data_IF_724834993334
#
_entry.id   IF_724834993334
#
_cell.length_a   1.000
_cell.length_b   1.000
_cell.length_c   1.000
_cell.angle_alpha   90.00
_cell.angle_beta   90.00
_cell.angle_gamma   90.00
#
_symmetry.space_group_name_H-M   'P 1'
#
loop_
_entity.id
_entity.type
_entity.pdbx_description
1 polymer ?
#
# COMPACT_ATOMS: atom_id res chain seq x y z
N UNK A 1 8.25 2.45 16.84
CA UNK A 1 7.42 2.02 15.53
C UNK A 1 7.67 2.64 14.49
N UNK A 2 7.55 1.91 13.17
CA UNK A 2 7.49 2.17 11.99
C UNK A 2 6.17 2.35 11.99
N UNK A 3 5.90 3.63 10.87
CA UNK A 3 4.48 4.11 10.14
C UNK A 3 4.74 4.05 8.92
N UNK A 4 4.17 3.11 8.12
CA UNK A 4 4.29 2.59 6.52
C UNK A 4 3.20 3.21 5.66
N UNK A 5 3.17 4.04 4.84
CA UNK A 5 1.96 4.47 4.28
C UNK A 5 2.61 4.14 2.58
N UNK A 6 1.77 4.33 1.35
CA UNK A 6 2.22 3.97 0.23
C UNK A 6 0.67 4.98 -0.24
N UNK A 7 0.48 5.38 -1.36
CA UNK A 7 -0.50 6.09 -1.84
C UNK A 7 -0.18 5.10 -3.41
N UNK A 8 -1.59 4.89 -3.98
CA UNK A 8 -1.63 4.34 -5.21
C UNK A 8 -2.45 4.99 -5.95
N UNK A 9 -2.38 5.49 -7.40
CA UNK A 9 -3.47 5.53 -8.65
C UNK A 9 -3.81 4.47 -9.07
N UNK A 10 -4.37 3.92 -9.90
CA UNK A 10 -5.09 3.58 -10.99
C UNK A 10 -4.66 3.80 -12.63
N UNK A 11 -4.23 3.45 -12.95
CA UNK A 11 -3.91 3.50 -14.65
C UNK A 11 -5.45 3.86 -15.32
N UNK A 12 -6.08 2.91 -15.25
CA UNK A 12 -7.35 2.89 -15.55
C UNK A 12 -8.52 2.92 -14.07
N UNK A 13 -9.50 4.24 -14.21
CA UNK A 13 -10.04 3.92 -12.99
C UNK A 13 -11.20 2.65 -12.51
N UNK A 14 -11.83 2.15 -13.61
CA UNK A 14 -12.43 0.74 -13.44
C UNK A 14 -11.26 0.04 -12.59
N UNK A 15 -10.22 -0.09 -12.65
CA UNK A 15 -9.12 -1.29 -12.19
C UNK A 15 -9.30 -0.54 -10.95
N UNK A 16 -9.34 0.23 -10.20
CA UNK A 16 -9.30 0.88 -8.59
C UNK A 16 -9.65 -0.40 -7.56
N UNK A 17 -10.23 -1.07 -7.59
CA UNK A 17 -11.16 -2.00 -6.34
C UNK A 17 -10.45 -3.52 -7.23
N UNK A 18 -10.26 -3.84 -8.13
CA UNK A 18 -8.73 -5.09 -8.49
C UNK A 18 -7.66 -4.69 -7.85
N UNK A 19 -7.11 -3.29 -7.94
CA UNK A 19 -6.10 -2.81 -7.19
C UNK A 19 -5.63 -3.37 -5.65
N UNK A 20 -7.02 -2.79 -5.14
CA UNK A 20 -7.92 -3.15 -3.53
C UNK A 20 -7.42 -4.60 -2.98
N UNK A 21 -8.45 -4.74 -3.91
CA UNK A 21 -8.61 -6.56 -3.53
C UNK A 21 -6.69 -7.31 -3.49
N UNK A 22 -5.99 -6.75 -4.67
CA UNK A 22 -4.52 -7.56 -5.52
C UNK A 22 -4.19 -6.71 -3.24
N UNK A 23 -3.88 -5.73 -3.03
CA UNK A 23 -3.05 -4.95 -1.81
C UNK A 23 -3.54 -6.02 -0.43
N UNK A 24 -5.01 -6.37 -0.47
CA UNK A 24 -5.63 -6.84 0.37
C UNK A 24 -4.83 -7.87 0.64
N UNK A 25 -4.01 -8.84 0.07
CA UNK A 25 -3.17 -10.26 0.29
C UNK A 25 -1.97 -9.69 0.73
N UNK A 26 -1.49 -8.60 1.30
CA UNK A 26 -0.46 -8.29 1.83
C UNK A 26 -1.15 -8.11 3.49
N UNK A 27 -2.29 -8.24 3.66
CA UNK A 27 -2.98 -8.65 5.28
C UNK A 27 -2.08 -10.10 5.60
N UNK A 28 -2.43 -11.02 4.60
CA UNK A 28 -1.38 -12.31 5.14
C UNK A 28 -0.16 -12.19 5.16
N UNK A 29 0.89 -11.39 5.20
CA UNK A 29 2.15 -11.51 5.80
C UNK A 29 2.16 -10.66 7.37
N UNK A 30 2.88 -11.74 8.06
CA UNK A 30 2.65 -11.96 9.44
C UNK A 30 3.35 -11.19 10.25
N UNK A 31 3.87 -10.05 9.70
CA UNK A 31 5.33 -8.94 10.15
C UNK A 31 4.67 -7.74 10.66
N UNK A 32 3.34 -7.41 10.12
CA UNK A 32 2.74 -6.04 10.27
C UNK A 32 2.16 -6.30 12.10
N UNK A 33 1.71 -5.08 12.79
CA UNK A 33 0.77 -5.08 13.82
C UNK A 33 -0.19 -4.57 13.29
N UNK A 34 -0.55 -3.71 12.23
CA UNK A 34 -1.54 -3.29 11.87
C UNK A 34 -1.48 -2.99 10.71
N UNK A 35 -2.21 -3.25 9.78
CA UNK A 35 -2.42 -3.07 8.33
C UNK A 35 -3.45 -2.74 7.79
N UNK A 36 -3.96 -1.92 7.13
CA UNK A 36 -5.43 -1.95 6.21
C UNK A 36 -5.08 -1.31 4.78
N UNK A 37 -5.95 -1.28 4.01
CA UNK A 37 -5.85 -0.54 2.31
C UNK A 37 -7.58 0.47 2.72
N UNK A 38 -7.36 1.29 2.21
CA UNK A 38 -8.07 2.33 2.51
C UNK A 38 -8.48 2.83 1.20
N UNK A 39 -9.66 3.83 1.00
CA UNK A 39 -9.94 4.10 -0.45
C UNK A 39 -9.93 5.68 0.00
N UNK A 40 -9.05 6.66 -0.64
CA UNK A 40 -8.98 7.70 -0.41
C UNK A 40 -10.59 8.77 -0.61
N UNK A 41 -11.34 9.38 -0.08
CA UNK A 41 -12.26 9.89 0.51
C UNK A 41 -12.48 11.03 -0.72
N UNK A 42 -11.28 11.45 -1.02
CA UNK A 42 -11.14 12.23 -2.42
C UNK A 42 -11.94 13.36 -1.83
N UNK A 43 -11.99 14.23 -0.94
CA UNK A 43 -11.89 15.02 -0.33
C UNK A 43 -11.17 16.52 -0.43
N UNK A 44 -9.90 16.18 -0.82
CA UNK A 44 -9.23 17.31 -0.79
C UNK A 44 -7.91 16.87 -2.29
N UNK A 45 -8.82 17.05 -3.13
CA UNK A 45 -8.00 16.97 -4.40
C UNK A 45 -7.16 18.29 -4.85
N UNK A 46 -6.37 17.63 -5.19
CA UNK A 46 -5.13 18.77 -5.92
C UNK A 46 -4.79 19.10 -7.38
N UNK A 47 -5.06 19.41 -8.23
CA UNK A 47 -5.12 19.40 -9.99
C UNK A 47 -3.49 18.66 -10.34
N UNK A 48 -3.69 17.68 -11.30
CA UNK A 48 -2.37 16.86 -11.41
C UNK A 48 -2.04 15.79 -10.31
N UNK A 49 -2.73 15.83 -9.36
CA UNK A 49 -2.26 14.60 -8.47
C UNK A 49 -3.16 13.60 -8.29
N UNK A 50 -3.31 12.36 -8.04
CA UNK A 50 -4.44 11.90 -8.31
C UNK A 50 -4.05 10.40 -6.73
N UNK A 51 -5.06 10.07 -6.07
CA UNK A 51 -4.72 9.05 -5.24
C UNK A 51 -6.13 8.32 -4.90
N UNK A 52 -5.83 7.17 -5.47
CA UNK A 52 -7.28 6.36 -4.95
C UNK A 52 -7.02 5.48 -4.22
N UNK A 53 -6.04 4.80 -3.73
CA UNK A 53 -5.96 3.94 -2.72
C UNK A 53 -4.68 3.57 -1.26
N UNK A 54 -5.07 4.11 -0.17
CA UNK A 54 -3.95 4.36 0.77
C UNK A 54 -3.81 2.81 1.23
N UNK A 55 -2.32 2.00 1.21
CA UNK A 55 -1.79 1.09 1.97
C UNK A 55 -1.28 2.20 3.54
N UNK A 56 -1.81 1.31 4.89
CA UNK A 56 -1.26 1.60 6.05
C UNK A 56 -0.57 0.53 6.88
N UNK A 57 0.31 0.46 7.47
CA UNK A 57 0.79 -0.02 8.57
C UNK A 57 1.52 -0.04 9.03
N UNK A 58 1.83 -0.50 10.36
CA UNK A 58 2.81 -0.40 10.90
C UNK A 58 3.25 -1.59 11.27
N UNK A 59 4.55 -1.26 11.82
CA UNK A 59 5.51 -2.38 12.14
C UNK A 59 6.39 -2.19 13.10
N UNK A 60 6.86 -3.23 14.28
CA UNK A 60 7.87 -3.03 15.57
C UNK A 60 9.14 -2.61 15.24
N UNK A 61 9.40 -2.79 14.01
CA UNK A 61 10.94 -2.04 13.98
C UNK A 61 10.94 -1.77 12.51
N UNK A 62 12.61 -1.52 11.84
CA UNK A 62 12.73 -1.80 10.68
C UNK A 62 13.06 -3.05 10.07
N UNK A 63 13.11 -4.11 10.93
CA UNK A 63 13.59 -5.13 10.87
C UNK A 63 12.27 -6.21 10.02
N UNK A 64 11.25 -5.96 11.02
CA UNK A 64 9.89 -6.21 10.68
C UNK A 64 9.78 -5.88 9.46
N UNK A 65 9.86 -4.72 8.60
CA UNK A 65 8.99 -4.18 7.95
C UNK A 65 10.09 -4.69 6.64
N UNK A 66 11.28 -4.54 6.66
CA UNK A 66 12.12 -5.51 5.88
C UNK A 66 11.99 -7.10 5.74
N UNK A 67 11.38 -7.65 6.63
CA UNK A 67 10.65 -9.39 7.00
C UNK A 67 9.40 -9.19 5.88
N UNK A 68 8.89 -8.30 5.87
CA UNK A 68 7.58 -7.99 5.27
C UNK A 68 7.87 -8.13 4.04
N UNK A 69 8.61 -6.66 3.36
CA UNK A 69 8.90 -6.60 1.95
C UNK A 69 9.58 -7.71 1.04
N UNK A 70 10.19 -8.76 2.09
CA UNK A 70 10.82 -9.80 1.49
C UNK A 70 10.19 -11.42 1.19
N UNK A 71 9.18 -11.49 1.81
CA UNK A 71 8.06 -12.03 1.76
C UNK A 71 7.36 -12.48 0.73
N UNK A 72 7.30 -13.39 0.23
CA UNK A 72 6.68 -14.07 -1.07
C UNK A 72 5.81 -13.45 -1.62
N UNK A 73 4.32 -13.10 -0.53
CA UNK A 73 3.35 -12.76 -0.86
C UNK A 73 3.66 -11.09 -1.55
N UNK A 74 4.34 -10.57 -0.52
CA UNK A 74 4.54 -9.54 -1.24
C UNK A 74 4.93 -8.88 -2.82
N UNK A 75 5.79 -9.68 -3.61
CA UNK A 75 5.97 -10.54 -4.94
C UNK A 75 4.94 -10.76 -5.66
N UNK A 76 4.09 -11.48 -5.01
CA UNK A 76 3.21 -11.98 -5.46
C UNK A 76 1.88 -10.59 -5.68
N UNK A 77 1.59 -9.67 -4.46
CA UNK A 77 1.31 -8.86 -4.77
C UNK A 77 1.49 -7.44 -6.12
N UNK A 78 3.00 -7.04 -5.91
CA UNK A 78 3.44 -6.59 -6.95
C UNK A 78 3.22 -6.77 -7.96
N UNK A 79 3.49 -8.17 -8.40
CA UNK A 79 3.15 -8.64 -9.79
C UNK A 79 1.54 -8.36 -10.30
N UNK A 80 0.55 -8.23 -9.80
CA UNK A 80 -0.64 -7.86 -9.83
C UNK A 80 -0.65 -6.94 -9.65
N UNK A 81 -0.33 -5.76 -9.20
CA UNK A 81 -0.65 -5.06 -9.05
C UNK A 81 -0.08 -3.74 -9.85
N UNK A 82 1.57 -4.38 -10.24
CA UNK A 82 2.47 -2.98 -10.96
C UNK A 82 1.93 -2.88 -12.79
N UNK A 83 1.09 -3.83 -13.26
CA UNK A 83 0.30 -3.57 -14.79
C UNK A 83 -0.41 -2.59 -14.48
N UNK A 84 -1.42 -2.57 -13.38
CA UNK A 84 -2.71 -1.91 -13.46
C UNK A 84 -2.24 -0.47 -12.25
N UNK A 85 -1.39 -0.15 -12.23
CA UNK A 85 -1.53 1.22 -10.99
C UNK A 85 -0.68 1.71 -12.40
N UNK A 86 -0.71 3.42 -11.75
CA UNK A 86 -0.09 4.59 -12.18
C UNK A 86 1.13 5.02 -11.12
N UNK A 87 0.76 5.35 -10.52
CA UNK A 87 1.53 6.31 -9.48
C UNK A 87 1.91 4.95 -8.06
N UNK A 88 3.34 5.00 -7.50
CA UNK A 88 2.86 4.04 -6.23
C UNK A 88 3.60 5.43 -5.26
N UNK A 89 3.67 6.01 -4.54
CA UNK A 89 4.56 6.71 -3.98
C UNK A 89 4.18 6.73 -2.24
N UNK A 90 5.91 5.76 -1.86
CA UNK A 90 5.89 5.50 -0.34
C UNK A 90 6.54 6.18 0.28
N UNK A 91 6.23 6.12 1.91
CA UNK A 91 6.98 7.27 2.86
C UNK A 91 6.76 6.27 4.28
N UNK A 92 7.99 5.70 4.78
CA UNK A 92 8.09 5.38 6.19
C UNK A 92 8.63 6.47 7.19
N UNK A 93 8.13 5.95 8.36
CA UNK A 93 8.87 7.18 9.58
C UNK A 93 8.17 6.64 10.89
N UNK A 94 9.71 6.96 11.90
CA UNK A 94 9.44 6.16 13.55
C UNK A 94 8.10 7.22 13.95
N UNK A 95 6.97 6.09 14.74
CA UNK A 95 6.47 6.94 15.25
C UNK A 95 7.17 7.57 16.65
N UNK A 96 7.23 8.52 17.39
CA UNK A 96 7.77 9.45 18.31
C UNK A 96 7.04 9.27 19.33
#
# INVERSE_FOLDING_TARGET
>A
MIRHIVFFSAANPDNVERIREALMMLADIPHARHFEVGRNLQSDAIAGARVDLVVYAEFENEAALAAYKAHPIYAECIALVRPLRDQRIAADFKSG
#
